data_IF_871078862899
#
_entry.id   IF_871078862899
#
_cell.length_a   1.000
_cell.length_b   1.000
_cell.length_c   1.000
_cell.angle_alpha   90.00
_cell.angle_beta   90.00
_cell.angle_gamma   90.00
#
_symmetry.space_group_name_H-M   'P 1'
#
loop_
_entity.id
_entity.type
_entity.pdbx_description
1 polymer ?
#
# COMPACT_ATOMS: atom_id res chain seq x y z
N UNK A 1 0.81 -60.91 53.15
CA UNK A 1 -0.51 -59.99 53.16
C UNK A 1 -0.09 -58.78 51.72
N UNK A 2 0.77 -58.58 51.02
CA UNK A 2 1.21 -57.65 50.35
C UNK A 2 1.43 -58.13 48.38
N UNK A 3 0.38 -57.87 48.15
CA UNK A 3 0.38 -58.36 46.31
C UNK A 3 -1.22 -58.02 45.61
N UNK A 4 -2.04 -56.73 46.26
CA UNK A 4 -3.33 -56.71 45.26
C UNK A 4 -3.48 -54.82 45.24
N UNK A 5 -2.50 -54.34 45.61
CA UNK A 5 -2.39 -52.51 44.82
C UNK A 5 -1.84 -52.10 43.85
N UNK A 6 -1.20 -52.30 42.94
CA UNK A 6 -0.33 -52.18 41.69
C UNK A 6 -1.08 -51.76 40.64
N UNK A 7 -2.48 -52.59 40.59
CA UNK A 7 -3.01 -53.06 39.23
C UNK A 7 -4.05 -52.29 38.77
N UNK A 8 -4.35 -50.88 39.38
CA UNK A 8 -5.27 -49.81 38.33
C UNK A 8 -5.24 -48.95 38.32
N UNK A 9 -4.01 -48.24 38.40
CA UNK A 9 -3.70 -47.10 37.89
C UNK A 9 -3.25 -46.82 36.16
N UNK A 10 -2.83 -48.05 35.64
CA UNK A 10 -2.57 -48.09 34.08
C UNK A 10 -4.03 -48.28 33.34
N UNK A 11 -5.28 -48.18 33.66
CA UNK A 11 -6.16 -48.42 32.86
C UNK A 11 -7.12 -47.12 32.63
N UNK A 12 -7.09 -46.22 33.57
CA UNK A 12 -7.92 -44.96 33.37
C UNK A 12 -7.23 -43.69 33.22
N UNK A 13 -5.69 -44.28 32.45
CA UNK A 13 -5.12 -42.26 31.95
C UNK A 13 -5.06 -42.61 30.40
N UNK A 14 -5.41 -43.66 29.82
CA UNK A 14 -5.03 -43.98 28.06
C UNK A 14 -6.61 -43.46 28.05
N UNK A 15 -7.07 -43.01 27.95
CA UNK A 15 -8.18 -42.33 27.33
C UNK A 15 -7.88 -40.69 27.33
N UNK A 16 -7.38 -40.40 28.72
CA UNK A 16 -7.07 -38.82 28.77
C UNK A 16 -6.30 -38.42 27.70
N UNK A 17 -4.91 -39.10 27.32
CA UNK A 17 -3.79 -39.15 26.46
C UNK A 17 -4.43 -39.34 25.35
N UNK A 18 -5.18 -40.03 24.74
CA UNK A 18 -6.06 -39.87 23.22
C UNK A 18 -6.92 -38.70 22.92
N UNK A 19 -7.62 -37.91 24.53
CA UNK A 19 -8.64 -36.76 24.62
C UNK A 19 -7.78 -35.89 24.13
N UNK A 20 -6.57 -35.68 24.99
CA UNK A 20 -5.75 -34.63 24.59
C UNK A 20 -5.12 -34.78 23.58
N UNK A 21 -4.54 -35.75 22.73
CA UNK A 21 -4.00 -35.65 21.15
C UNK A 21 -5.04 -35.23 19.98
N UNK A 22 -6.51 -35.23 20.53
CA UNK A 22 -7.65 -35.29 19.68
C UNK A 22 -8.21 -34.04 19.83
N UNK A 23 -7.44 -33.21 20.98
CA UNK A 23 -7.66 -31.87 21.31
C UNK A 23 -6.67 -30.78 20.15
N UNK A 24 -5.52 -31.06 19.70
CA UNK A 24 -4.42 -31.15 19.44
C UNK A 24 -4.93 -30.62 17.87
N UNK A 25 -5.89 -31.58 17.64
CA UNK A 25 -6.47 -31.64 16.02
C UNK A 25 -7.40 -30.72 15.78
N UNK A 26 -8.02 -30.25 17.33
CA UNK A 26 -9.37 -29.18 16.73
C UNK A 26 -8.67 -27.47 16.34
N UNK A 27 -7.65 -27.49 16.61
CA UNK A 27 -6.89 -26.47 16.12
C UNK A 27 -6.98 -25.64 14.89
N UNK A 28 -7.91 -25.46 14.05
CA UNK A 28 -7.34 -25.07 12.56
C UNK A 28 -6.42 -24.58 12.31
N UNK A 29 -6.08 -24.99 11.02
CA UNK A 29 -4.45 -24.93 10.39
C UNK A 29 -4.07 -23.86 10.40
N UNK A 30 -5.89 -22.81 10.02
CA UNK A 30 -5.80 -21.20 9.63
C UNK A 30 -5.55 -20.69 11.03
N UNK A 31 -5.03 -21.15 12.30
CA UNK A 31 -4.16 -20.90 13.75
C UNK A 31 -2.67 -20.95 13.75
N UNK A 32 -2.21 -20.66 12.04
CA UNK A 32 -0.44 -20.39 12.01
C UNK A 32 -0.86 -18.84 11.54
N UNK A 33 -0.57 -18.14 12.97
CA UNK A 33 -0.26 -16.60 12.84
C UNK A 33 1.04 -16.60 12.14
N UNK A 34 1.15 -15.88 11.29
CA UNK A 34 1.93 -15.27 10.02
C UNK A 34 2.54 -14.48 11.20
N UNK A 35 3.91 -14.65 11.84
CA UNK A 35 4.65 -13.95 12.06
C UNK A 35 4.72 -12.73 11.62
N UNK A 36 4.69 -11.48 12.35
CA UNK A 36 4.36 -10.19 11.74
C UNK A 36 5.90 -10.11 11.57
N UNK A 37 6.05 -9.41 10.14
CA UNK A 37 7.09 -8.46 9.39
C UNK A 37 7.73 -8.01 9.86
N UNK A 38 9.07 -7.84 10.44
CA UNK A 38 9.74 -7.11 11.08
C UNK A 38 9.75 -6.28 10.34
N UNK A 39 10.57 -4.64 10.01
CA UNK A 39 10.70 -4.12 9.76
C UNK A 39 11.66 -2.67 10.41
N UNK A 40 12.97 -2.54 9.83
CA UNK A 40 14.12 -1.47 10.01
C UNK A 40 13.65 0.25 9.31
N UNK A 41 13.43 1.47 9.97
CA UNK A 41 13.36 2.51 9.44
C UNK A 41 14.40 2.75 9.40
N UNK A 42 15.11 3.45 8.49
CA UNK A 42 16.18 4.26 8.65
C UNK A 42 16.27 6.14 9.38
N UNK A 43 17.31 6.37 9.25
CA UNK A 43 17.18 7.96 9.70
C UNK A 43 16.89 8.67 7.99
N UNK A 44 15.49 9.10 8.00
CA UNK A 44 15.54 10.47 6.82
C UNK A 44 16.53 11.35 6.36
N UNK A 45 17.20 11.37 5.39
CA UNK A 45 17.61 12.29 4.80
C UNK A 45 16.73 13.44 4.62
N UNK A 46 16.77 14.65 4.85
CA UNK A 46 16.54 15.84 5.19
C UNK A 46 16.95 17.08 4.30
N UNK A 47 15.70 17.64 3.14
CA UNK A 47 16.85 18.40 2.51
C UNK A 47 15.83 19.92 2.29
N UNK A 48 16.42 20.86 3.36
CA UNK A 48 15.66 21.87 3.40
C UNK A 48 16.57 23.45 3.76
N UNK A 49 15.98 24.50 3.43
CA UNK A 49 16.65 25.86 3.66
C UNK A 49 17.14 25.57 4.83
N UNK A 50 16.45 25.67 5.76
CA UNK A 50 16.30 25.78 7.10
C UNK A 50 16.69 24.51 7.84
N UNK A 51 18.08 24.27 8.42
CA UNK A 51 18.02 22.80 9.08
C UNK A 51 17.11 22.58 9.85
N UNK A 52 16.22 21.49 10.40
CA UNK A 52 15.54 21.15 11.60
C UNK A 52 15.75 19.80 11.62
N UNK A 53 17.03 19.86 12.96
CA UNK A 53 17.61 18.73 12.92
C UNK A 53 16.79 17.03 13.61
N UNK A 54 16.02 17.86 14.31
CA UNK A 54 14.25 17.13 15.04
C UNK A 54 13.24 16.08 14.17
N UNK A 55 13.60 17.10 12.87
CA UNK A 55 12.74 16.34 11.86
C UNK A 55 12.98 14.74 11.52
N UNK A 56 14.29 14.37 11.82
CA UNK A 56 15.25 13.10 11.03
C UNK A 56 14.33 12.34 11.80
N UNK A 57 14.71 11.95 13.35
CA UNK A 57 13.82 11.59 14.78
C UNK A 57 12.12 11.41 14.65
N UNK A 58 11.94 12.56 14.00
CA UNK A 58 10.61 12.37 14.64
C UNK A 58 9.49 11.88 13.33
N UNK A 59 10.30 11.96 11.90
CA UNK A 59 10.13 11.34 10.54
C UNK A 59 9.96 9.85 10.75
N UNK A 60 11.13 9.18 11.49
CA UNK A 60 11.68 8.18 11.65
C UNK A 60 10.00 7.30 12.97
N UNK A 61 10.22 7.95 14.11
CA UNK A 61 9.37 7.84 14.81
C UNK A 61 7.53 8.09 14.03
N UNK A 62 7.24 8.70 13.63
CA UNK A 62 6.04 8.95 12.79
C UNK A 62 5.57 7.95 12.03
N UNK A 63 6.51 7.29 11.44
CA UNK A 63 6.47 6.13 10.33
C UNK A 63 6.53 5.08 11.44
N UNK A 64 7.30 5.32 12.27
CA UNK A 64 7.57 3.42 12.78
C UNK A 64 6.11 3.11 13.68
N UNK A 65 5.38 4.43 14.37
CA UNK A 65 4.18 4.49 14.69
C UNK A 65 2.92 4.00 13.73
N UNK A 66 3.01 4.32 12.58
CA UNK A 66 1.71 4.00 12.02
C UNK A 66 1.89 2.40 11.58
N UNK A 67 3.13 2.36 10.95
CA UNK A 67 3.27 1.35 10.75
C UNK A 67 3.18 0.17 11.80
N UNK A 68 3.42 0.35 12.92
CA UNK A 68 3.35 -0.52 14.17
C UNK A 68 1.38 -1.04 14.43
N UNK A 69 0.85 0.42 14.36
CA UNK A 69 -0.58 0.06 14.44
C UNK A 69 -0.93 -0.39 13.09
N UNK A 70 -0.50 -0.70 11.75
CA UNK A 70 -0.37 -1.64 11.18
C UNK A 70 -0.37 -3.27 10.98
N UNK A 71 0.10 -3.54 12.31
CA UNK A 71 0.47 -5.11 12.47
C UNK A 71 2.20 -5.63 12.58
N UNK A 72 2.97 -4.70 11.89
CA UNK A 72 4.17 -4.74 11.38
C UNK A 72 4.82 -4.57 13.10
N UNK A 73 6.28 -5.77 13.22
CA UNK A 73 7.26 -5.77 14.18
C UNK A 73 8.43 -4.41 13.47
N UNK A 74 8.43 -3.30 14.64
CA UNK A 74 9.47 -2.23 14.28
C UNK A 74 9.85 -2.09 15.11
N UNK A 75 11.88 -2.21 14.70
CA UNK A 75 12.83 -2.10 15.20
C UNK A 75 12.80 -0.76 15.77
N UNK A 76 12.92 -0.64 16.92
CA UNK A 76 13.56 0.56 17.98
C UNK A 76 14.54 2.09 17.67
N UNK A 77 13.76 2.57 16.88
CA UNK A 77 14.60 3.90 15.79
C UNK A 77 15.94 4.07 16.92
N UNK A 78 15.78 4.14 18.12
CA UNK A 78 17.30 4.32 19.04
C UNK A 78 18.61 3.28 18.87
N UNK A 79 18.08 2.23 18.65
CA UNK A 79 18.73 0.79 18.49
C UNK A 79 19.28 1.28 17.05
N UNK A 80 18.37 1.47 15.89
CA UNK A 80 18.98 1.71 14.67
C UNK A 80 20.06 2.67 14.86
N UNK A 81 19.61 4.22 15.13
CA UNK A 81 20.98 4.88 14.81
C UNK A 81 21.83 5.39 16.25
N UNK A 82 22.06 4.90 16.97
CA UNK A 82 23.05 4.24 17.72
C UNK A 82 24.05 3.50 17.21
N UNK A 83 23.80 2.49 15.80
CA UNK A 83 24.54 1.52 15.24
C UNK A 83 25.93 2.23 14.26
N UNK A 84 26.58 1.60 14.14
CA UNK A 84 27.96 1.67 13.12
C UNK A 84 27.18 2.08 11.93
N UNK A 85 26.02 1.63 11.29
CA UNK A 85 25.52 1.85 9.84
C UNK A 85 25.21 3.23 9.93
N UNK A 86 24.85 4.20 10.41
CA UNK A 86 24.17 5.65 10.65
C UNK A 86 25.77 5.95 9.74
N UNK A 87 26.62 5.54 9.84
CA UNK A 87 28.26 6.37 9.62
C UNK A 87 28.87 5.55 7.88
N UNK A 88 28.60 4.93 8.06
CA UNK A 88 29.08 3.86 6.72
C UNK A 88 28.75 4.70 5.38
N UNK A 89 29.93 5.21 4.38
CA UNK A 89 29.50 4.97 3.02
C UNK A 89 29.92 3.44 2.39
N UNK A 90 29.14 2.78 2.53
CA UNK A 90 28.57 1.26 1.98
C UNK A 90 27.42 1.51 0.89
N UNK A 91 27.28 0.76 -0.21
CA UNK A 91 26.31 0.44 -1.09
C UNK A 91 25.50 0.59 0.06
N UNK A 92 24.27 1.00 -0.57
CA UNK A 92 22.88 0.83 -0.05
C UNK A 92 22.53 -0.25 0.14
N UNK A 93 22.31 -1.15 -0.92
CA UNK A 93 21.83 -2.67 -0.87
C UNK A 93 22.67 -3.52 0.05
N UNK A 94 23.77 -3.43 0.32
CA UNK A 94 24.83 -4.23 1.97
C UNK A 94 24.56 -3.77 3.17
N UNK A 95 23.82 -2.60 2.81
CA UNK A 95 23.60 -1.94 4.25
C UNK A 95 22.05 -2.82 4.90
N UNK A 96 21.26 -3.01 3.97
CA UNK A 96 20.27 -3.15 4.31
C UNK A 96 20.44 -5.26 4.28
N UNK A 97 21.01 -5.76 3.18
CA UNK A 97 21.07 -7.70 3.53
C UNK A 97 22.02 -7.60 4.41
N UNK A 98 23.06 -6.77 5.62
CA UNK A 98 23.81 -7.04 6.92
C UNK A 98 22.75 -6.87 7.72
N UNK A 99 22.05 -6.22 7.50
CA UNK A 99 21.23 -5.82 8.98
C UNK A 99 20.04 -7.09 8.65
N UNK A 100 19.34 -7.23 7.38
CA UNK A 100 18.53 -8.25 7.48
C UNK A 100 18.96 -9.10 7.93
N UNK A 101 20.24 -10.00 7.72
CA UNK A 101 21.15 -10.98 8.17
C UNK A 101 21.37 -11.29 9.72
N UNK A 102 21.52 -10.15 10.21
CA UNK A 102 21.71 -10.18 11.64
C UNK A 102 20.70 -9.69 13.02
N UNK A 103 19.49 -9.12 12.44
CA UNK A 103 18.26 -8.92 13.14
C UNK A 103 17.15 -9.23 13.10
N UNK A 104 17.20 -10.49 11.77
CA UNK A 104 16.59 -10.87 11.32
C UNK A 104 15.09 -10.19 10.62
N UNK A 105 15.47 -8.50 10.04
CA UNK A 105 14.23 -7.54 9.33
C UNK A 105 14.19 -8.41 8.27
N UNK A 106 12.84 -8.31 7.70
CA UNK A 106 12.38 -8.84 6.56
C UNK A 106 12.69 -7.74 5.44
N UNK A 107 12.43 -6.09 5.90
CA UNK A 107 12.19 -5.10 5.26
C UNK A 107 13.13 -3.91 5.96
N UNK A 108 13.90 -3.52 4.85
CA UNK A 108 14.58 -2.37 5.24
C UNK A 108 13.92 -0.74 4.41
N UNK A 109 13.64 0.40 5.27
CA UNK A 109 12.65 1.44 4.94
C UNK A 109 14.01 2.66 4.81
N UNK A 110 13.86 2.89 3.90
CA UNK A 110 14.87 4.70 4.07
C UNK A 110 14.38 5.78 3.25
N UNK A 111 14.59 6.94 3.06
CA UNK A 111 14.09 8.01 2.08
C UNK A 111 14.49 9.12 3.01
N UNK A 112 13.88 10.25 2.04
CA UNK A 112 14.40 12.11 2.10
C UNK A 112 13.21 12.55 2.43
N UNK A 113 12.96 13.55 2.70
CA UNK A 113 12.71 14.60 2.80
C UNK A 113 12.61 15.79 2.51
N UNK A 114 12.13 16.64 1.26
CA UNK A 114 12.87 17.81 0.64
C UNK A 114 11.78 18.90 0.52
N UNK A 115 12.39 19.58 1.13
CA UNK A 115 11.27 21.14 1.20
C UNK A 115 12.01 22.00 -0.24
N UNK A 116 10.89 22.29 -1.34
CA UNK A 116 10.86 23.42 -1.99
C UNK A 116 9.96 24.54 -1.71
N UNK A 117 10.08 25.36 -1.51
CA UNK A 117 9.39 26.74 -1.01
C UNK A 117 8.60 26.01 -0.09
N UNK A 118 6.97 26.40 -0.41
CA UNK A 118 6.43 25.89 0.55
C UNK A 118 5.81 24.25 0.44
N UNK A 119 6.48 23.62 -0.35
CA UNK A 119 5.66 22.19 -0.78
C UNK A 119 6.65 21.53 -0.54
N UNK A 120 6.57 20.19 -0.14
CA UNK A 120 7.33 18.64 0.51
C UNK A 120 7.45 17.56 0.13
N UNK A 121 8.00 16.74 -0.38
CA UNK A 121 8.23 15.58 -1.50
C UNK A 121 9.01 14.28 -0.23
N UNK A 122 7.98 13.65 -0.24
CA UNK A 122 9.01 12.46 0.97
C UNK A 122 9.07 11.10 -0.36
N UNK A 123 10.39 10.57 -0.60
CA UNK A 123 10.96 10.07 -1.37
C UNK A 123 11.10 8.78 -0.76
N UNK A 124 10.49 7.87 -0.46
CA UNK A 124 10.94 6.38 0.25
C UNK A 124 11.22 5.20 -0.75
N UNK A 125 12.29 4.41 -0.58
CA UNK A 125 12.56 3.06 -1.24
C UNK A 125 12.41 2.19 -0.07
N UNK A 126 11.72 0.87 -0.25
CA UNK A 126 11.62 0.18 0.65
C UNK A 126 12.29 -1.84 0.04
N UNK A 127 13.18 -2.01 0.67
CA UNK A 127 14.45 -2.71 0.22
C UNK A 127 13.69 -4.28 1.08
N UNK A 128 13.18 -5.03 0.53
CA UNK A 128 13.11 -6.81 1.03
C UNK A 128 14.96 -7.47 1.15
N UNK A 129 14.74 -8.38 2.17
CA UNK A 129 15.63 -8.78 2.95
C UNK A 129 16.10 -9.88 1.72
N UNK A 130 14.96 -10.14 1.56
CA UNK A 130 14.51 -12.03 0.86
C UNK A 130 14.65 -11.71 -0.77
N UNK A 131 15.25 -12.25 -1.18
CA UNK A 131 15.54 -12.30 -2.88
C UNK A 131 14.17 -12.29 -3.43
N UNK A 132 13.22 -12.98 -2.97
CA UNK A 132 11.77 -13.19 -3.77
C UNK A 132 11.00 -12.17 -3.81
N UNK A 133 11.18 -11.25 -3.17
CA UNK A 133 9.94 -9.78 -3.27
C UNK A 133 11.08 -8.78 -3.72
N UNK A 134 10.33 -7.93 -4.47
CA UNK A 134 11.38 -7.13 -5.17
C UNK A 134 11.50 -5.57 -4.65
N UNK A 135 12.16 -4.72 -4.72
CA UNK A 135 12.34 -3.62 -4.22
C UNK A 135 11.50 -2.18 -4.37
N UNK A 136 10.71 -1.14 -3.98
CA UNK A 136 10.24 -0.63 -4.37
C UNK A 136 9.99 1.09 -3.96
N UNK A 137 9.66 2.03 -4.81
CA UNK A 137 9.88 3.27 -4.16
C UNK A 137 7.97 3.83 -4.23
N UNK A 138 8.14 4.45 -3.18
CA UNK A 138 7.25 5.36 -2.59
C UNK A 138 7.31 6.62 -2.83
N UNK A 139 6.32 7.50 -4.08
CA UNK A 139 6.64 9.15 -4.08
C UNK A 139 5.34 9.94 -3.78
N UNK A 140 5.73 10.41 -2.47
CA UNK A 140 4.27 11.57 -2.03
C UNK A 140 4.70 12.84 -2.29
N UNK A 141 3.68 14.01 -2.63
CA UNK A 141 3.83 15.26 -2.58
C UNK A 141 3.07 15.71 -1.31
N UNK A 142 3.33 16.52 -0.97
CA UNK A 142 1.95 17.28 0.22
C UNK A 142 2.59 18.82 0.17
N UNK A 143 1.56 19.75 0.23
CA UNK A 143 1.52 20.99 0.37
C UNK A 143 2.33 21.68 0.84
N UNK A 144 2.12 21.36 2.35
CA UNK A 144 2.87 21.55 3.21
C UNK A 144 3.10 21.15 4.09
N UNK A 145 4.42 21.85 4.51
CA UNK A 145 5.15 20.87 6.51
C UNK A 145 4.07 21.02 7.51
N UNK A 146 3.21 21.70 7.96
CA UNK A 146 2.73 21.65 8.98
C UNK A 146 1.12 20.42 8.83
N UNK A 147 1.47 20.04 7.49
CA UNK A 147 0.36 18.87 6.98
C UNK A 147 1.17 17.20 6.98
N UNK A 148 2.40 17.54 7.10
CA UNK A 148 3.28 15.90 7.43
C UNK A 148 3.01 15.30 7.87
N UNK A 149 1.94 15.07 9.13
CA UNK A 149 1.14 14.02 9.57
C UNK A 149 0.07 13.43 8.37
N UNK A 150 -0.29 13.92 7.66
CA UNK A 150 -1.32 13.63 6.83
C UNK A 150 -0.37 13.00 5.54
N UNK A 151 0.57 13.47 4.83
CA UNK A 151 1.86 13.02 4.22
C UNK A 151 2.00 11.59 4.52
N UNK A 152 2.42 11.48 5.90
CA UNK A 152 2.91 10.55 6.63
C UNK A 152 1.79 9.68 6.47
N UNK A 153 0.66 9.42 6.71
CA UNK A 153 -0.68 8.96 6.92
C UNK A 153 -0.40 7.50 5.58
N UNK A 154 -0.38 8.96 4.22
CA UNK A 154 -0.33 8.29 3.14
C UNK A 154 0.55 7.62 2.31
N UNK A 155 2.09 7.43 3.27
CA UNK A 155 2.93 7.37 2.76
C UNK A 155 2.80 5.65 3.62
N UNK A 156 2.76 5.56 5.13
CA UNK A 156 2.41 4.42 5.71
C UNK A 156 1.12 3.56 4.95
N UNK A 157 -0.18 4.36 4.87
CA UNK A 157 -0.59 3.45 4.03
C UNK A 157 -0.59 2.95 3.03
N UNK A 158 0.48 3.51 2.21
CA UNK A 158 1.09 3.00 1.02
C UNK A 158 1.96 1.87 1.47
N UNK A 159 3.18 2.16 2.06
CA UNK A 159 4.01 1.07 2.57
C UNK A 159 3.22 -0.03 2.76
N UNK A 160 2.37 -0.10 3.93
CA UNK A 160 1.66 -1.16 4.58
C UNK A 160 0.95 -2.07 3.41
N UNK A 161 0.12 -1.71 2.36
CA UNK A 161 -0.40 -1.97 1.47
C UNK A 161 0.43 -2.89 0.30
N UNK A 162 1.18 -2.25 -0.20
CA UNK A 162 2.86 -3.00 -0.83
C UNK A 162 3.35 -4.23 0.03
N UNK A 163 3.95 -3.92 1.14
CA UNK A 163 4.20 -4.85 2.30
C UNK A 163 3.77 -6.08 2.30
N UNK A 164 2.50 -5.79 2.39
CA UNK A 164 1.04 -6.61 2.46
C UNK A 164 0.76 -7.70 1.37
N UNK A 165 1.42 -6.94 0.18
CA UNK A 165 1.32 -7.65 -1.02
C UNK A 165 -0.36 -6.92 -1.73
N UNK A 166 -0.64 -6.07 -0.84
CA UNK A 166 -2.32 -5.52 -1.32
C UNK A 166 -1.59 -4.93 -3.05
N UNK A 167 -2.63 -5.34 -3.93
CA UNK A 167 -2.58 -4.75 -5.64
C UNK A 167 -2.68 -3.19 -5.44
N UNK A 168 -2.49 -2.60 -5.95
CA UNK A 168 -2.60 -0.60 -5.66
C UNK A 168 -2.76 -0.30 -7.25
N UNK A 169 -3.51 0.48 -7.42
CA UNK A 169 -3.11 1.42 -8.87
C UNK A 169 -2.05 2.64 -8.96
N UNK A 170 -1.00 2.02 -9.57
CA UNK A 170 0.62 2.58 -9.66
C UNK A 170 0.30 3.84 -10.39
N UNK A 171 -0.99 3.84 -11.30
CA UNK A 171 -1.30 5.08 -12.70
C UNK A 171 -2.58 5.16 -13.01
N UNK A 172 -3.30 6.03 -13.47
CA UNK A 172 -4.32 5.97 -14.16
C UNK A 172 -4.14 7.57 -15.25
N UNK A 173 -4.92 6.95 -16.48
CA UNK A 173 -4.91 7.46 -17.62
C UNK A 173 -6.04 7.64 -18.50
N UNK A 174 -6.02 8.63 -18.89
CA UNK A 174 -7.59 8.61 -19.76
C UNK A 174 -6.93 8.97 -21.22
N UNK A 175 -7.71 8.24 -22.12
CA UNK A 175 -7.24 8.03 -23.71
C UNK A 175 -8.62 7.93 -24.45
N UNK A 176 -8.21 8.88 -25.43
CA UNK A 176 -9.92 8.70 -26.76
C UNK A 176 -10.89 9.99 -26.54
N UNK A 177 -10.58 10.59 -25.34
CA UNK A 177 -10.86 11.88 -24.84
C UNK A 177 -10.31 13.04 -26.58
N UNK A 178 -11.11 13.98 -26.92
CA UNK A 178 -10.54 15.05 -27.65
C UNK A 178 -11.35 16.37 -27.49
N UNK A 179 -12.11 16.95 -26.74
CA UNK A 179 -12.81 18.01 -26.44
C UNK A 179 -13.33 17.97 -24.72
N UNK A 180 -13.46 16.43 -23.87
CA UNK A 180 -13.74 17.13 -22.65
C UNK A 180 -12.10 16.75 -22.24
N UNK A 181 -11.73 17.41 -21.12
CA UNK A 181 -10.72 17.61 -20.49
C UNK A 181 -10.53 16.52 -19.86
N UNK A 182 -8.97 15.86 -19.81
CA UNK A 182 -8.43 14.78 -18.82
C UNK A 182 -8.92 14.97 -17.64
N UNK A 183 -8.61 16.07 -17.23
CA UNK A 183 -8.45 16.77 -15.72
C UNK A 183 -10.06 16.81 -15.19
N UNK A 184 -11.26 17.07 -16.21
CA UNK A 184 -12.59 16.96 -16.33
C UNK A 184 -13.14 15.35 -15.80
N UNK A 185 -12.50 14.47 -16.45
CA UNK A 185 -12.89 13.22 -16.34
C UNK A 185 -12.23 12.75 -15.23
N UNK A 186 -10.63 12.79 -14.71
CA UNK A 186 -10.52 12.04 -13.45
C UNK A 186 -10.82 12.75 -12.04
N UNK A 187 -11.30 14.17 -12.32
CA UNK A 187 -12.83 14.66 -11.68
C UNK A 187 -13.80 13.80 -10.55
N UNK A 188 -14.63 12.80 -11.52
CA UNK A 188 -15.27 12.32 -11.64
C UNK A 188 -15.12 11.11 -10.62
N UNK A 189 -14.22 10.61 -10.83
CA UNK A 189 -13.60 9.16 -10.29
C UNK A 189 -13.48 8.88 -9.47
N UNK A 190 -13.49 8.12 -8.58
CA UNK A 190 -12.97 7.30 -6.61
C UNK A 190 -11.67 7.04 -6.84
N UNK A 191 -11.31 6.50 -8.10
CA UNK A 191 -9.94 5.46 -7.99
C UNK A 191 -8.89 6.76 -8.27
N UNK A 192 -7.63 6.29 -7.39
CA UNK A 192 -6.27 7.48 -7.47
C UNK A 192 -5.40 6.54 -7.33
N UNK A 193 -4.21 6.78 -8.01
CA UNK A 193 -2.78 6.45 -7.61
C UNK A 193 -2.47 6.67 -6.44
N UNK A 194 -2.20 5.04 -5.98
CA UNK A 194 -1.79 4.99 -4.41
C UNK A 194 -3.26 3.85 -3.89
N UNK A 195 -3.93 4.05 -4.57
CA UNK A 195 -5.28 3.47 -3.51
C UNK A 195 -5.33 2.23 -4.14
N UNK A 196 -5.94 1.77 -3.15
CA UNK A 196 -6.28 -0.59 -3.54
C UNK A 196 -7.12 -0.53 -4.92
N UNK A 197 -6.25 -1.53 -5.06
CA UNK A 197 -6.73 -1.98 -7.06
C UNK A 197 -8.28 -2.33 -6.81
N UNK A 198 -9.54 -1.91 -6.61
CA UNK A 198 -10.83 -2.35 -6.35
C UNK A 198 -11.82 -2.25 -7.87
N UNK A 199 -11.75 -3.74 -7.93
CA UNK A 199 -12.74 -3.99 -9.23
C UNK A 199 -14.24 -3.36 -9.02
N UNK A 200 -14.75 -2.89 -7.74
CA UNK A 200 -16.06 -2.36 -8.09
C UNK A 200 -15.90 -1.00 -7.78
N UNK A 201 -14.91 -0.39 -7.30
CA UNK A 201 -14.92 0.80 -7.60
C UNK A 201 -14.27 1.74 -8.63
N UNK A 202 -13.16 0.74 -9.45
CA UNK A 202 -13.44 0.81 -11.09
C UNK A 202 -14.62 1.41 -11.68
N UNK A 203 -15.42 -0.09 -11.23
CA UNK A 203 -16.65 -0.24 -12.25
C UNK A 203 -18.13 0.65 -11.94
N UNK A 204 -17.96 1.47 -11.05
CA UNK A 204 -18.41 2.35 -10.34
C UNK A 204 -17.74 3.84 -11.33
N UNK A 205 -16.16 3.82 -11.34
CA UNK A 205 -16.04 4.81 -12.22
C UNK A 205 -16.33 5.22 -13.48
N UNK A 206 -16.23 3.93 -14.04
CA UNK A 206 -16.58 3.51 -15.39
C UNK A 206 -18.02 4.48 -15.40
N UNK A 207 -18.67 4.13 -14.73
CA UNK A 207 -20.30 4.64 -14.85
C UNK A 207 -20.47 6.04 -14.52
N UNK A 208 -19.86 6.55 -13.35
CA UNK A 208 -19.20 8.27 -13.14
C UNK A 208 -19.31 8.52 -14.78
N UNK A 209 -17.89 8.50 -15.33
CA UNK A 209 -17.94 8.48 -16.50
C UNK A 209 -18.76 8.74 -17.82
N UNK A 210 -19.36 7.57 -17.37
CA UNK A 210 -20.61 7.48 -18.71
C UNK A 210 -21.59 8.21 -18.44
N UNK A 211 -22.03 8.58 -16.98
CA UNK A 211 -23.21 9.13 -16.82
C UNK A 211 -22.80 10.92 -17.11
N UNK A 212 -21.28 11.28 -17.02
CA UNK A 212 -21.14 12.22 -17.93
C UNK A 212 -22.05 13.19 -19.10
N UNK A 213 -22.31 11.93 -20.02
CA UNK A 213 -23.38 12.09 -21.00
C UNK A 213 -22.82 12.06 -22.42
N UNK A 214 -21.63 12.95 -22.28
CA UNK A 214 -20.52 12.75 -23.55
C UNK A 214 -19.92 11.91 -24.48
N UNK A 215 -19.54 10.56 -23.76
CA UNK A 215 -19.16 9.67 -24.42
C UNK A 215 -20.59 8.73 -24.43
N UNK A 216 -20.00 7.78 -26.14
CA UNK A 216 -20.70 6.40 -26.80
C UNK A 216 -20.28 5.46 -25.84
N UNK A 217 -18.43 5.42 -25.66
CA UNK A 217 -18.33 4.37 -25.19
C UNK A 217 -17.30 4.62 -24.17
N UNK A 218 -17.06 4.06 -22.99
CA UNK A 218 -16.10 3.92 -22.12
C UNK A 218 -15.82 2.40 -21.72
N UNK A 219 -14.56 2.56 -21.67
CA UNK A 219 -13.72 1.19 -21.04
C UNK A 219 -12.85 1.25 -20.48
N UNK A 220 -12.52 0.32 -19.32
CA UNK A 220 -10.91 0.45 -18.36
C UNK A 220 -10.10 -1.22 -19.51
N UNK A 221 -9.08 -0.52 -19.09
CA UNK A 221 -8.05 -1.20 -19.42
C UNK A 221 -7.15 -1.55 -18.66
N UNK A 222 -6.52 -2.66 -18.06
CA UNK A 222 -5.98 -2.70 -16.75
C UNK A 222 -4.47 -3.73 -17.23
N UNK A 223 -3.31 -2.85 -16.65
CA UNK A 223 -1.88 -3.71 -17.27
C UNK A 223 -1.40 -4.20 -15.69
N UNK A 224 -0.23 -4.60 -15.62
CA UNK A 224 0.70 -5.03 -14.84
C UNK A 224 2.08 -4.10 -14.72
N UNK A 225 2.24 -3.45 -13.60
CA UNK A 225 3.27 -2.32 -13.52
C UNK A 225 4.28 -2.83 -12.43
N UNK A 226 5.32 -1.78 -12.18
CA UNK A 226 6.40 -2.32 -11.10
C UNK A 226 5.63 -2.00 -9.58
N UNK A 227 4.61 -1.03 -9.81
CA UNK A 227 4.34 -0.52 -8.58
C UNK A 227 2.51 -0.62 -8.11
N UNK A 228 2.36 -1.90 -9.21
CA UNK A 228 0.82 -2.57 -8.93
C UNK A 228 -0.11 -2.46 -10.19
N UNK A 229 -0.69 -2.32 -10.40
CA UNK A 229 -1.68 -1.96 -11.70
C UNK A 229 -1.82 -0.91 -11.85
N UNK A 230 -1.73 -0.20 -13.52
CA UNK A 230 -1.66 0.76 -14.33
C UNK A 230 -3.12 0.43 -14.81
N UNK A 231 -4.09 1.28 -15.07
CA UNK A 231 -5.57 1.77 -15.09
C UNK A 231 -5.69 2.59 -16.36
N UNK A 232 -6.27 2.56 -17.52
CA UNK A 232 -6.43 3.28 -18.76
C UNK A 232 -7.57 3.29 -19.03
N UNK A 233 -8.89 4.39 -18.79
CA UNK A 233 -10.27 4.41 -19.13
C UNK A 233 -9.83 4.90 -20.75
N UNK A 234 -10.63 3.99 -20.97
CA UNK A 234 -10.46 4.34 -22.98
C UNK A 234 -11.99 4.70 -23.24
N UNK A 235 -12.44 6.42 -23.48
CA UNK A 235 -13.66 6.96 -23.97
C UNK A 235 -13.50 7.03 -25.59
N UNK A 236 -14.84 7.43 -25.69
CA UNK A 236 -15.01 7.42 -27.75
C UNK A 236 -16.21 8.66 -27.19
N UNK A 237 -15.70 10.04 -27.42
CA UNK A 237 -16.49 11.21 -27.38
C UNK A 237 -18.23 11.16 -28.60
N UNK A 238 -19.29 11.13 -27.79
CA UNK A 238 -20.34 11.55 -29.07
C UNK A 238 -19.62 12.63 -30.06
N UNK A 239 -20.23 12.65 -31.12
CA UNK A 239 -20.08 13.60 -32.44
C UNK A 239 -20.85 14.79 -32.30
N UNK A 240 -20.42 15.86 -32.36
CA UNK A 240 -21.47 17.03 -32.53
C UNK A 240 -22.40 17.06 -33.35
N UNK A 241 -23.46 17.15 -32.86
CA UNK A 241 -24.54 18.03 -33.87
C UNK A 241 -24.54 18.93 -34.92
N UNK A 242 -23.92 18.87 -36.09
CA UNK A 242 -24.25 19.72 -37.17
C UNK A 242 -24.96 20.61 -37.31
N UNK A 243 -26.47 19.64 -37.68
CA UNK A 243 -27.84 20.03 -37.98
C UNK A 243 -28.70 19.08 -38.00
N UNK A 244 -29.83 20.01 -37.18
CA UNK A 244 -31.01 19.00 -37.17
C UNK A 244 -32.19 19.43 -38.35
N UNK A 245 -32.37 18.67 -38.95
CA UNK A 245 -33.51 18.65 -39.84
C UNK A 245 -34.75 18.62 -39.78
N UNK A 246 -35.52 19.26 -39.47
CA UNK A 246 -37.36 19.13 -38.82
C UNK A 246 -38.34 18.57 -40.36
N UNK A 247 -38.49 17.50 -40.55
CA UNK A 247 -39.22 17.39 -41.55
C UNK A 247 -40.79 17.35 -40.44
N UNK A 248 -41.48 18.39 -40.91
CA UNK A 248 -43.02 18.63 -40.62
C UNK A 248 -43.72 17.62 -41.50
N UNK A 249 -44.36 17.05 -39.76
CA UNK A 249 -45.96 16.27 -40.18
C UNK A 249 -46.58 17.09 -40.97
N UNK A 250 -47.08 16.92 -41.60
CA UNK A 250 -48.27 17.21 -42.78
C UNK A 250 -49.68 17.60 -41.84
N UNK A 251 -50.03 19.09 -42.28
CA UNK A 251 -51.58 20.02 -41.51
C UNK A 251 -52.25 18.60 -41.16
N UNK A 252 -53.02 17.88 -40.42
CA UNK A 252 -54.23 17.92 -40.29
C UNK A 252 -55.28 19.37 -40.03
N UNK A 253 -55.36 19.21 -41.63
CA UNK A 253 -56.31 20.66 -41.23
C UNK A 253 -57.90 20.21 -40.87
N UNK A 254 -58.27 21.04 -39.82
CA UNK A 254 -59.87 21.05 -39.34
C UNK A 254 -59.99 19.82 -38.04
#
# INVERSE_FOLDING_TARGET
MIQKTFSYFGRVLRPFSVLLLLLLFLIPPDVMALLPEKIAVLPFKIYMLKPMDHLVLGLQEMLTARLTKEGFDLINPATINKGELSKVKVSELDVARRMGKEKGVDWVIKGSLTQIGKKISLDLAIIPISTEKRPFSIFVVGDRIDKLDQVMERVAATATNRIKGVVQIDSISVEGNKRIETDAILAVIESQKGAKYDQDTLNKDLRSIYQMGFFEDVQIDTKESPGGKSVAFKVSEKPSIGKITLLGTKKIDQ
#
